data_IF_097679047758
#
_entry.id   IF_097679047758
#
_cell.length_a   1.000
_cell.length_b   1.000
_cell.length_c   1.000
_cell.angle_alpha   90.00
_cell.angle_beta   90.00
_cell.angle_gamma   90.00
#
_symmetry.space_group_name_H-M   'P 1'
#
loop_
_entity.id
_entity.type
_entity.pdbx_description
1 polymer ?
#
# COMPACT_ATOMS: atom_id res chain seq x y z
N UNK A 1 4.96 21.43 -31.13
CA UNK A 1 4.14 20.24 -31.60
C UNK A 1 5.19 18.90 -30.90
N UNK A 2 4.54 18.67 -30.26
CA UNK A 2 5.03 17.58 -29.76
C UNK A 2 4.95 15.77 -30.57
N UNK A 3 5.93 15.73 -31.23
CA UNK A 3 5.76 14.75 -32.33
C UNK A 3 4.78 13.21 -31.50
N UNK A 4 4.26 13.29 -31.61
CA UNK A 4 3.25 11.83 -30.84
C UNK A 4 3.26 10.76 -31.39
N UNK A 5 5.17 10.41 -32.49
CA UNK A 5 5.44 9.06 -33.12
C UNK A 5 6.36 8.55 -32.39
N UNK A 6 6.96 9.07 -31.55
CA UNK A 6 8.07 8.56 -30.30
C UNK A 6 7.75 7.11 -29.69
N UNK A 7 6.50 7.42 -29.02
CA UNK A 7 6.34 6.06 -28.54
C UNK A 7 5.36 5.42 -29.58
N UNK A 8 5.10 5.06 -30.50
CA UNK A 8 4.57 4.24 -31.24
C UNK A 8 5.78 3.36 -31.76
N UNK A 9 5.12 1.87 -31.45
CA UNK A 9 5.89 0.67 -31.27
C UNK A 9 6.67 -0.01 -29.96
N UNK A 10 6.42 1.01 -28.99
CA UNK A 10 7.83 0.96 -27.96
C UNK A 10 7.29 0.13 -27.12
N UNK A 11 7.93 -0.78 -26.83
CA UNK A 11 7.70 -1.56 -25.34
C UNK A 11 8.12 -1.16 -23.97
N UNK A 12 6.68 -1.13 -23.11
CA UNK A 12 7.08 -0.33 -21.79
C UNK A 12 6.95 -1.79 -21.03
N UNK A 13 8.66 -1.86 -19.88
CA UNK A 13 8.13 -2.77 -18.47
C UNK A 13 8.11 -1.42 -17.70
N UNK A 14 7.32 -2.59 -16.65
CA UNK A 14 6.70 -1.79 -15.14
C UNK A 14 7.50 -2.68 -13.94
N UNK A 15 8.56 -2.09 -13.05
CA UNK A 15 9.29 -2.46 -11.65
C UNK A 15 8.18 -2.28 -10.64
N UNK A 16 7.53 -2.14 -10.00
CA UNK A 16 6.91 -1.57 -8.82
C UNK A 16 7.16 -2.07 -7.85
N UNK A 17 8.35 -1.55 -6.79
CA UNK A 17 8.89 -2.13 -5.53
C UNK A 17 7.82 -1.34 -4.72
N UNK A 18 7.51 -1.34 -3.36
CA UNK A 18 6.53 -0.83 -2.13
C UNK A 18 5.21 -1.28 -1.82
N UNK A 19 4.84 -0.06 -2.06
CA UNK A 19 3.39 0.43 -0.89
C UNK A 19 1.82 -0.39 -2.07
N UNK A 20 0.77 -0.27 -2.23
CA UNK A 20 -0.74 0.21 -2.96
C UNK A 20 -0.40 1.38 -3.56
N UNK A 21 0.24 2.49 -2.78
CA UNK A 21 0.26 3.75 -3.75
C UNK A 21 0.67 3.56 -4.48
N UNK A 22 2.26 2.83 -4.80
CA UNK A 22 2.83 2.78 -5.67
C UNK A 22 2.59 2.05 -6.79
N UNK A 23 1.68 1.22 -6.49
CA UNK A 23 1.21 0.11 -7.82
C UNK A 23 0.14 1.60 -8.65
N UNK A 24 -0.80 1.80 -7.28
CA UNK A 24 -1.83 2.67 -8.70
C UNK A 24 -0.53 4.02 -9.05
N UNK A 25 0.24 4.33 -8.73
CA UNK A 25 1.13 5.08 -9.81
C UNK A 25 1.33 5.00 -11.19
N UNK A 26 2.31 3.74 -10.72
CA UNK A 26 2.60 3.01 -11.81
C UNK A 26 1.65 2.51 -13.07
N UNK A 27 0.47 2.08 -12.52
CA UNK A 27 -0.47 2.05 -13.87
C UNK A 27 -1.25 3.12 -13.87
N UNK A 28 -1.19 4.40 -13.73
CA UNK A 28 -1.54 5.52 -14.29
C UNK A 28 -0.16 5.96 -14.75
N UNK A 29 1.03 5.45 -14.75
CA UNK A 29 2.07 6.18 -15.19
C UNK A 29 2.10 5.26 -16.69
N UNK A 30 1.43 3.81 -16.37
CA UNK A 30 1.22 2.86 -17.93
C UNK A 30 0.28 3.51 -18.42
N UNK A 31 -0.95 4.45 -18.50
CA UNK A 31 -1.94 4.54 -18.96
C UNK A 31 -1.49 6.11 -19.96
N UNK A 32 -0.28 6.57 -19.16
CA UNK A 32 -0.20 8.32 -19.94
C UNK A 32 0.96 7.47 -20.84
N UNK A 33 1.50 7.03 -20.86
CA UNK A 33 2.78 6.03 -21.79
C UNK A 33 1.61 5.03 -23.18
N UNK A 34 0.29 4.42 -22.50
CA UNK A 34 -0.24 4.02 -23.57
C UNK A 34 -0.68 5.11 -24.44
N UNK A 35 -1.50 5.80 -23.96
CA UNK A 35 -2.44 7.03 -24.16
C UNK A 35 -1.29 7.99 -25.23
N UNK A 36 -0.21 7.54 -25.29
CA UNK A 36 1.17 8.12 -26.47
C UNK A 36 1.47 7.06 -27.55
N UNK A 37 1.00 5.91 -27.51
CA UNK A 37 1.16 4.75 -28.57
C UNK A 37 2.19 3.52 -28.11
N UNK A 38 2.71 3.96 -26.67
CA UNK A 38 3.69 2.37 -26.10
C UNK A 38 2.52 1.07 -25.78
N UNK A 39 3.33 -0.19 -25.72
CA UNK A 39 2.45 -1.01 -25.52
C UNK A 39 3.29 -1.38 -24.19
N UNK A 40 2.72 -2.40 -23.53
CA UNK A 40 3.12 -3.07 -22.18
C UNK A 40 4.10 -4.57 -23.14
N UNK A 41 5.29 -4.63 -22.94
CA UNK A 41 6.17 -6.02 -23.26
C UNK A 41 5.54 -7.00 -22.56
N UNK A 42 5.32 -7.92 -23.55
CA UNK A 42 5.10 -9.27 -23.84
C UNK A 42 5.58 -10.43 -22.92
N UNK A 43 5.82 -11.32 -22.22
CA UNK A 43 6.17 -12.66 -21.91
C UNK A 43 7.35 -12.52 -22.73
N UNK A 44 8.26 -12.84 -22.87
CA UNK A 44 10.01 -13.16 -24.11
C UNK A 44 10.17 -11.93 -24.61
N UNK A 45 9.80 -10.56 -24.79
CA UNK A 45 9.95 -9.69 -25.57
C UNK A 45 11.21 -9.01 -24.43
N UNK A 46 11.52 -7.54 -25.48
CA UNK A 46 12.49 -6.48 -24.89
C UNK A 46 11.63 -5.58 -24.57
N UNK A 47 12.10 -4.86 -23.80
CA UNK A 47 11.70 -3.29 -23.52
C UNK A 47 12.21 -2.84 -24.04
N UNK A 48 11.97 -1.62 -24.49
CA UNK A 48 12.31 -0.33 -25.15
C UNK A 48 12.55 0.78 -23.93
N UNK A 49 11.44 0.46 -23.10
CA UNK A 49 11.75 1.40 -21.75
C UNK A 49 11.38 0.77 -20.48
N UNK A 50 12.55 0.63 -19.50
CA UNK A 50 12.03 0.23 -18.43
C UNK A 50 11.77 1.62 -16.92
N UNK A 51 10.55 1.29 -16.42
CA UNK A 51 9.95 2.23 -15.31
C UNK A 51 10.43 1.25 -14.05
N UNK A 52 10.84 1.99 -13.26
CA UNK A 52 10.95 1.54 -11.93
C UNK A 52 10.94 2.74 -10.77
N UNK A 53 9.64 2.37 -10.51
CA UNK A 53 9.08 2.55 -9.08
C UNK A 53 9.04 2.26 -7.89
N UNK A 54 10.43 3.22 -6.75
CA UNK A 54 10.82 2.85 -5.89
C UNK A 54 10.18 2.85 -4.71
N UNK A 55 10.54 2.03 -3.25
CA UNK A 55 10.38 2.12 -2.17
C UNK A 55 11.36 2.79 -0.97
N UNK A 56 11.13 3.61 -0.25
CA UNK A 56 12.15 3.92 0.85
C UNK A 56 12.06 3.83 2.10
N UNK A 57 11.04 3.21 2.34
CA UNK A 57 10.50 3.03 3.97
C UNK A 57 11.72 1.95 5.01
N UNK A 58 12.41 1.47 4.44
CA UNK A 58 13.54 0.85 5.33
C UNK A 58 15.07 0.77 4.55
N UNK A 59 16.02 0.64 5.05
CA UNK A 59 17.32 0.81 4.44
C UNK A 59 17.14 -0.67 3.48
N UNK A 60 16.79 -1.79 3.90
CA UNK A 60 16.63 -3.24 2.73
C UNK A 60 15.32 -2.85 1.61
N UNK A 61 14.61 -1.92 1.86
CA UNK A 61 14.05 -1.33 0.58
C UNK A 61 14.81 -0.65 -0.11
N UNK A 62 15.48 0.26 -0.06
CA UNK A 62 16.65 0.85 -0.70
C UNK A 62 17.45 0.24 -1.33
N UNK A 63 18.47 -1.17 -0.46
CA UNK A 63 18.91 -2.03 -1.16
C UNK A 63 18.22 -2.84 -2.00
N UNK A 64 17.04 -3.23 -2.11
CA UNK A 64 16.04 -3.90 -2.87
C UNK A 64 16.45 -3.12 -4.21
N UNK A 65 15.49 -1.70 -4.36
CA UNK A 65 15.87 -1.25 -5.61
C UNK A 65 17.13 -0.60 -5.75
N UNK A 66 18.35 -0.45 -5.36
CA UNK A 66 19.17 -0.37 -6.27
C UNK A 66 19.91 -1.93 -7.06
N UNK A 67 19.55 -3.16 -6.50
CA UNK A 67 19.72 -4.19 -6.83
C UNK A 67 18.85 -4.67 -7.81
N UNK A 68 17.30 -3.91 -8.02
CA UNK A 68 16.58 -4.28 -9.14
C UNK A 68 17.20 -3.12 -10.09
N UNK A 69 17.40 -1.86 -10.21
CA UNK A 69 17.92 -1.12 -10.72
C UNK A 69 19.03 -1.89 -11.92
N UNK A 70 19.96 -2.05 -10.51
CA UNK A 70 21.07 -2.82 -11.56
C UNK A 70 21.34 -4.15 -12.15
N UNK A 71 19.70 -4.65 -11.95
CA UNK A 71 19.91 -6.29 -12.54
C UNK A 71 18.89 -5.97 -14.08
N UNK A 72 18.06 -4.80 -13.99
CA UNK A 72 17.41 -4.22 -14.92
C UNK A 72 18.31 -3.78 -16.31
N UNK A 73 19.28 -2.57 -15.52
CA UNK A 73 19.89 -2.03 -16.63
C UNK A 73 21.01 -2.94 -17.48
N UNK A 74 21.49 -4.31 -16.69
CA UNK A 74 22.17 -5.15 -17.48
C UNK A 74 21.43 -5.67 -18.08
N UNK A 75 20.53 -6.19 -18.21
CA UNK A 75 19.24 -6.93 -18.64
C UNK A 75 19.12 -6.48 -19.87
N UNK A 76 18.77 -5.50 -20.12
CA UNK A 76 18.13 -4.52 -20.82
C UNK A 76 19.18 -3.20 -20.98
N UNK A 77 20.63 -3.30 -21.65
CA UNK A 77 21.44 -2.34 -22.04
C UNK A 77 21.04 -1.11 -22.77
N UNK A 78 20.14 -1.50 -23.83
CA UNK A 78 19.53 -0.72 -24.92
C UNK A 78 17.98 -0.02 -24.21
N UNK A 79 17.29 -0.17 -23.26
CA UNK A 79 16.35 0.46 -22.87
C UNK A 79 16.46 1.73 -22.17
N UNK A 80 15.56 2.76 -22.63
CA UNK A 80 15.43 3.65 -21.31
C UNK A 80 14.95 3.20 -20.28
N UNK A 81 15.86 3.77 -19.01
CA UNK A 81 16.01 3.86 -17.80
C UNK A 81 15.05 4.46 -16.91
N UNK A 82 14.44 5.04 -16.61
CA UNK A 82 13.33 5.65 -15.88
C UNK A 82 13.12 5.07 -14.83
N UNK A 83 13.62 5.73 -13.71
CA UNK A 83 13.57 5.56 -11.84
C UNK A 83 12.73 6.87 -11.49
N UNK A 84 11.81 6.44 -10.69
CA UNK A 84 11.02 7.39 -9.48
C UNK A 84 10.13 6.73 -8.42
N UNK A 85 9.60 7.83 -7.50
CA UNK A 85 9.54 7.11 -6.17
C UNK A 85 9.95 7.35 -5.34
N UNK A 86 9.43 6.78 -4.14
CA UNK A 86 10.23 7.51 -2.48
C UNK A 86 11.81 7.37 -2.74
N UNK A 87 12.27 5.99 -3.27
CA UNK A 87 13.72 6.32 -2.95
C UNK A 87 14.26 7.17 -4.28
N UNK A 88 13.91 7.57 -5.29
CA UNK A 88 14.47 8.15 -6.60
C UNK A 88 14.40 9.98 -5.66
N UNK A 89 13.12 9.96 -5.13
CA UNK A 89 13.02 11.47 -4.55
C UNK A 89 13.93 11.84 -3.54
N UNK A 90 14.16 10.38 -2.00
CA UNK A 90 15.14 11.16 -1.13
C UNK A 90 16.65 11.11 -1.28
N UNK A 91 17.07 10.63 -2.68
CA UNK A 91 18.60 9.37 -3.04
C UNK A 91 18.66 9.75 -4.41
N UNK A 92 18.13 10.88 -5.49
CA UNK A 92 17.88 11.16 -6.60
C UNK A 92 19.74 11.06 -7.54
N UNK A 93 20.76 11.84 -6.60
CA UNK A 93 22.46 11.66 -6.88
C UNK A 93 22.92 10.29 -7.07
N UNK A 94 22.18 9.40 -5.49
CA UNK A 94 22.89 8.19 -6.37
C UNK A 94 22.11 7.24 -6.68
N UNK A 95 20.53 7.67 -6.95
CA UNK A 95 20.14 6.63 -8.00
C UNK A 95 20.84 7.03 -9.32
N UNK A 96 21.06 8.54 -9.64
CA UNK A 96 21.45 8.80 -11.44
C UNK A 96 22.97 8.67 -11.34
N UNK A 97 24.06 8.01 -10.56
CA UNK A 97 25.25 7.24 -10.33
C UNK A 97 24.89 6.04 -10.58
N UNK A 98 23.74 5.29 -10.56
CA UNK A 98 23.89 3.81 -10.97
C UNK A 98 23.55 3.86 -12.38
N UNK A 99 25.12 3.15 -13.01
CA UNK A 99 25.19 2.72 -13.91
C UNK A 99 23.53 1.84 -15.60
N UNK A 100 23.73 2.84 -16.33
CA UNK A 100 22.61 2.51 -17.05
C UNK A 100 21.19 3.37 -16.68
N UNK A 101 21.39 4.21 -15.55
CA UNK A 101 19.69 4.87 -15.50
C UNK A 101 20.02 6.22 -16.15
N UNK A 102 18.61 6.45 -16.95
CA UNK A 102 19.03 7.90 -18.02
C UNK A 102 18.10 8.75 -17.54
N UNK A 103 16.75 8.32 -16.41
CA UNK A 103 16.29 9.59 -16.31
C UNK A 103 15.39 9.27 -14.88
N UNK A 104 15.50 10.13 -13.68
CA UNK A 104 15.30 10.16 -12.12
C UNK A 104 14.77 11.31 -12.47
N UNK A 105 13.27 10.96 -11.87
CA UNK A 105 12.14 12.11 -11.59
C UNK A 105 11.33 11.37 -10.09
N UNK A 106 10.92 12.59 -9.25
CA UNK A 106 10.59 12.58 -8.40
C UNK A 106 8.96 12.50 -8.14
N UNK A 107 8.33 12.61 -6.94
CA UNK A 107 6.92 11.64 -6.72
C UNK A 107 6.16 12.78 -7.49
N UNK A 108 6.11 14.05 -7.54
CA UNK A 108 5.61 14.93 -8.06
C UNK A 108 5.74 15.05 -9.64
N UNK A 109 6.40 14.78 -10.43
CA UNK A 109 6.74 14.50 -11.39
C UNK A 109 6.25 13.53 -12.36
N UNK A 110 5.50 12.24 -11.77
CA UNK A 110 5.47 11.21 -12.27
C UNK A 110 4.44 11.40 -13.16
N UNK A 111 3.43 12.33 -13.85
CA UNK A 111 2.77 12.51 -14.81
C UNK A 111 3.18 13.11 -15.97
N UNK A 112 4.45 13.57 -15.90
CA UNK A 112 5.56 14.36 -16.84
C UNK A 112 6.25 13.16 -16.92
N UNK A 113 6.90 11.85 -17.22
CA UNK A 113 7.09 10.65 -17.13
C UNK A 113 8.12 10.82 -18.94
N UNK A 114 6.15 10.66 -19.57
CA UNK A 114 6.40 10.64 -20.87
C UNK A 114 7.10 11.85 -21.59
N UNK A 115 6.89 12.98 -20.82
CA UNK A 115 7.81 14.03 -21.82
C UNK A 115 9.35 13.96 -21.19
N UNK A 116 9.13 13.13 -20.35
CA UNK A 116 10.70 13.24 -20.18
C UNK A 116 11.44 12.19 -21.18
N UNK A 117 10.84 11.05 -21.14
CA UNK A 117 11.36 9.92 -22.56
C UNK A 117 11.02 10.54 -23.92
N UNK A 118 10.00 11.06 -24.19
CA UNK A 118 10.26 11.96 -25.53
C UNK A 118 11.91 12.91 -25.49
N UNK A 119 11.60 13.95 -24.95
CA UNK A 119 13.49 14.32 -24.65
C UNK A 119 14.03 13.59 -24.64
N UNK A 120 14.31 12.59 -23.80
CA UNK A 120 16.04 11.69 -24.08
C UNK A 120 15.45 11.16 -25.34
N UNK A 121 14.85 10.43 -26.28
CA UNK A 121 14.79 9.91 -27.69
C UNK A 121 14.95 11.18 -28.52
N UNK A 122 14.95 12.42 -27.94
CA UNK A 122 15.82 13.17 -28.76
C UNK A 122 17.06 13.97 -28.55
N UNK A 123 17.58 13.85 -27.20
CA UNK A 123 18.93 14.40 -27.39
C UNK A 123 19.55 13.94 -26.64
N UNK A 124 19.04 12.33 -26.10
CA UNK A 124 20.18 10.98 -25.20
C UNK A 124 20.83 12.10 -24.32
N UNK A 125 19.98 13.09 -23.48
CA UNK A 125 20.75 13.73 -22.71
C UNK A 125 19.87 13.08 -21.07
N UNK A 126 21.13 12.55 -19.74
CA UNK A 126 20.16 11.99 -19.13
C UNK A 126 19.68 13.26 -17.87
N UNK A 127 18.89 12.92 -17.31
CA UNK A 127 17.86 13.78 -16.56
C UNK A 127 17.73 13.38 -14.99
N UNK A 128 17.79 14.05 -13.91
CA UNK A 128 17.53 14.39 -12.91
C UNK A 128 16.45 15.64 -12.57
N UNK A 129 15.03 14.98 -12.44
CA UNK A 129 14.07 16.12 -11.99
C UNK A 129 13.09 16.02 -10.64
N UNK A 130 14.13 16.27 -9.75
CA UNK A 130 13.21 16.22 -8.21
C UNK A 130 12.92 17.22 -7.14
N UNK A 131 11.43 17.61 -7.23
CA UNK A 131 11.35 18.93 -6.43
C UNK A 131 11.38 18.78 -5.25
N UNK A 132 11.78 20.30 -4.60
CA UNK A 132 12.26 20.02 -3.01
C UNK A 132 10.50 19.92 -2.18
N UNK A 133 10.67 19.51 -1.51
CA UNK A 133 9.81 19.21 -0.49
C UNK A 133 8.88 20.17 -0.34
N UNK A 134 8.98 21.33 -0.13
CA UNK A 134 8.45 22.70 0.05
C UNK A 134 7.63 23.10 -0.90
N UNK A 135 7.70 22.47 -2.42
CA UNK A 135 7.03 23.18 -3.70
C UNK A 135 6.39 21.85 -4.12
N UNK A 136 6.10 20.84 -3.47
CA UNK A 136 5.64 19.78 -3.93
C UNK A 136 3.92 20.38 -3.18
N UNK A 137 2.85 20.49 -4.15
CA UNK A 137 1.73 21.10 -3.91
C UNK A 137 0.45 20.17 -4.52
N UNK A 138 0.63 19.63 -5.59
CA UNK A 138 0.01 18.85 -6.97
C UNK A 138 -0.51 17.58 -6.62
N UNK A 139 -1.72 17.29 -6.32
CA UNK A 139 -2.09 15.78 -6.11
C UNK A 139 -2.07 15.45 -7.48
N UNK A 140 -1.51 14.38 -7.74
CA UNK A 140 -1.66 13.14 -8.67
C UNK A 140 -2.35 12.17 -8.49
N UNK A 141 -3.82 12.38 -9.37
CA UNK A 141 -4.82 11.05 -9.31
C UNK A 141 -4.35 9.89 -9.88
N UNK A 142 -4.52 8.59 -9.44
CA UNK A 142 -3.91 7.30 -9.46
C UNK A 142 -4.96 6.62 -9.36
N UNK A 143 -5.19 5.71 -10.35
CA UNK A 143 -5.91 4.40 -9.49
C UNK A 143 -5.68 3.44 -10.72
N UNK A 144 -5.35 2.09 -10.25
CA UNK A 144 -4.48 0.85 -10.38
C UNK A 144 -5.64 -0.07 -11.84
N UNK A 145 -5.23 -0.71 -12.83
CA UNK A 145 -6.32 -1.11 -13.56
C UNK A 145 -6.00 -1.96 -14.34
N UNK A 146 -6.47 -2.78 -14.46
CA UNK A 146 -6.43 -4.35 -15.53
C UNK A 146 -5.28 -5.46 -15.09
N UNK A 147 -4.58 -4.82 -14.44
CA UNK A 147 -3.19 -5.42 -13.85
C UNK A 147 -3.73 -6.52 -12.50
N UNK A 148 -4.65 -6.25 -12.06
CA UNK A 148 -5.36 -6.99 -10.64
C UNK A 148 -6.81 -6.83 -10.47
N UNK A 149 -7.36 -7.69 -9.88
CA UNK A 149 -8.90 -7.91 -9.29
C UNK A 149 -9.13 -7.00 -8.53
N UNK A 150 -8.39 -6.57 -7.65
CA UNK A 150 -8.57 -5.14 -6.46
C UNK A 150 -7.87 -4.34 -7.37
N UNK A 151 -8.87 -3.02 -7.61
CA UNK A 151 -8.51 -1.65 -7.67
C UNK A 151 -7.92 -0.72 -6.87
N UNK A 152 -6.83 0.06 -6.76
CA UNK A 152 -6.01 0.74 -6.00
C UNK A 152 -6.75 1.92 -6.00
N UNK A 153 -7.90 2.86 -5.48
CA UNK A 153 -7.72 4.29 -5.74
C UNK A 153 -7.02 5.35 -4.56
N UNK A 154 -6.13 5.35 -5.44
CA UNK A 154 -5.04 6.84 -4.37
C UNK A 154 -6.03 8.12 -4.01
N UNK A 155 -6.38 8.83 -3.18
CA UNK A 155 -7.22 9.70 -2.35
C UNK A 155 -6.52 10.70 -2.21
N UNK A 156 -5.09 10.05 -1.28
CA UNK A 156 -4.57 11.16 -0.51
C UNK A 156 -2.99 10.73 -0.26
N UNK A 157 -1.73 11.94 -0.85
CA UNK A 157 -0.71 11.54 -0.54
C UNK A 157 -0.34 12.63 0.45
N UNK A 158 1.14 12.33 0.98
CA UNK A 158 2.26 12.90 1.47
C UNK A 158 1.31 12.85 3.06
N UNK A 159 2.30 13.87 4.54
CA UNK A 159 1.63 13.33 5.57
C UNK A 159 2.39 14.16 6.54
N UNK A 160 1.72 15.06 7.81
CA UNK A 160 1.65 16.10 8.24
C UNK A 160 1.98 15.73 9.63
N UNK A 161 1.98 14.09 10.08
CA UNK A 161 2.20 13.62 11.11
C UNK A 161 3.90 14.08 11.65
N UNK A 162 4.69 13.66 10.81
CA UNK A 162 6.09 13.83 11.55
C UNK A 162 7.03 12.78 12.32
N UNK A 163 6.20 11.93 12.57
CA UNK A 163 6.47 10.64 13.27
C UNK A 163 8.44 10.73 13.71
N UNK A 164 8.74 10.29 14.79
CA UNK A 164 10.16 10.92 14.90
C UNK A 164 11.14 9.57 14.01
N UNK A 165 10.38 8.40 13.33
CA UNK A 165 11.09 7.68 12.57
C UNK A 165 11.19 7.24 11.35
N UNK A 166 10.19 8.31 10.99
CA UNK A 166 9.26 8.21 9.82
C UNK A 166 10.11 9.61 8.63
N UNK A 167 10.22 8.64 7.39
CA UNK A 167 11.14 9.29 6.19
C UNK A 167 9.83 9.77 5.16
N UNK A 168 8.54 9.47 5.08
CA UNK A 168 7.60 9.89 4.26
C UNK A 168 7.26 11.05 4.17
N UNK A 169 7.05 12.42 5.05
CA UNK A 169 7.03 13.26 4.85
C UNK A 169 8.17 14.19 3.80
N UNK A 170 9.58 13.32 4.22
CA UNK A 170 10.63 13.93 3.44
C UNK A 170 10.57 13.31 1.81
N UNK A 171 10.16 12.43 1.63
CA UNK A 171 9.83 11.67 0.08
C UNK A 171 8.83 12.30 -0.21
N UNK A 172 7.60 12.47 0.22
CA UNK A 172 5.79 12.78 -0.34
C UNK A 172 5.80 14.09 -0.17
N UNK A 173 6.18 14.96 0.67
CA UNK A 173 6.04 16.22 0.97
C UNK A 173 4.75 16.34 2.28
N UNK A 174 4.11 17.88 2.13
CA UNK A 174 2.85 17.35 3.08
C UNK A 174 1.40 16.77 2.52
N UNK A 175 0.84 16.56 3.19
CA UNK A 175 -0.81 16.15 3.22
C UNK A 175 -1.44 16.87 2.28
N UNK A 176 -2.25 16.25 0.98
CA UNK A 176 -2.87 16.46 0.34
C UNK A 176 -3.67 15.89 -0.70
N UNK A 177 -4.78 16.27 -0.87
CA UNK A 177 -5.86 15.07 -1.54
C UNK A 177 -6.42 15.23 -2.70
N UNK A 178 -7.61 14.16 -3.53
CA UNK A 178 -7.78 14.25 -4.42
C UNK A 178 -9.07 15.08 -3.70
N UNK A 179 -9.79 15.95 -5.42
CA UNK A 179 -11.38 15.85 -4.62
C UNK A 179 -12.33 15.22 -5.11
N UNK A 180 -13.48 15.38 -4.14
CA UNK A 180 -14.54 13.83 -3.84
C UNK A 180 -14.79 13.69 -5.35
N UNK A 181 -15.43 14.67 -6.03
CA UNK A 181 -15.66 14.65 -7.48
C UNK A 181 -15.20 13.92 -8.38
N UNK A 182 -13.96 14.36 -8.52
CA UNK A 182 -13.09 13.42 -9.29
C UNK A 182 -12.36 11.78 -8.65
N UNK A 183 -12.12 11.96 -7.74
CA UNK A 183 -12.01 10.18 -7.04
C UNK A 183 -13.32 9.56 -7.22
N UNK A 184 -14.93 9.50 -7.05
CA UNK A 184 -15.85 9.27 -7.73
C UNK A 184 -15.92 9.24 -8.97
N UNK A 185 -15.18 10.12 -10.22
CA UNK A 185 -15.18 9.63 -11.29
C UNK A 185 -14.41 8.60 -11.62
N UNK A 186 -12.99 8.53 -11.03
CA UNK A 186 -12.00 7.57 -11.00
C UNK A 186 -12.56 6.15 -10.55
N UNK A 187 -13.85 6.31 -9.53
CA UNK A 187 -14.13 4.80 -9.26
C UNK A 187 -15.39 4.26 -10.31
N UNK A 188 -16.48 5.31 -10.65
CA UNK A 188 -16.79 5.25 -11.76
C UNK A 188 -16.34 4.79 -12.97
N UNK A 189 -15.15 5.15 -13.52
CA UNK A 189 -14.34 4.43 -14.03
C UNK A 189 -13.69 3.08 -13.94
N UNK A 190 -13.61 2.75 -12.87
CA UNK A 190 -13.19 1.68 -12.29
C UNK A 190 -13.75 0.80 -12.47
N UNK A 191 -15.28 1.34 -12.34
CA UNK A 191 -16.38 -0.06 -12.07
C UNK A 191 -16.84 0.01 -14.09
N UNK A 192 -16.42 0.69 -14.48
CA UNK A 192 -16.63 0.70 -16.32
C UNK A 192 -15.34 -0.30 -16.74
N UNK A 193 -14.69 -0.26 -16.23
CA UNK A 193 -13.48 -1.47 -16.51
C UNK A 193 -13.45 -3.04 -15.71
N UNK A 194 -14.58 -3.07 -15.24
CA UNK A 194 -15.16 -4.33 -14.46
C UNK A 194 -14.75 -4.77 -13.31
N UNK A 195 -14.01 -3.47 -12.58
CA UNK A 195 -13.81 -3.47 -11.58
C UNK A 195 -14.83 -3.79 -10.13
N UNK A 196 -14.47 -5.16 -9.25
CA UNK A 196 -15.20 -4.92 -8.25
C UNK A 196 -15.07 -4.84 -6.82
N UNK A 197 -14.02 -4.64 -6.39
CA UNK A 197 -13.38 -4.38 -5.44
C UNK A 197 -12.37 -2.68 -5.65
N UNK A 198 -12.51 -1.49 -4.82
CA UNK A 198 -11.77 -0.75 -4.93
C UNK A 198 -11.02 -0.99 -3.38
N UNK A 199 -9.69 -0.65 -3.28
CA UNK A 199 -9.18 -0.22 -2.13
C UNK A 199 -8.91 0.98 -1.94
N UNK A 200 -9.35 2.13 -1.07
CA UNK A 200 -9.04 3.28 -0.76
C UNK A 200 -7.66 2.99 -0.29
N UNK A 201 -6.74 4.09 -1.06
CA UNK A 201 -5.20 3.98 -0.57
C UNK A 201 -4.96 5.59 -0.40
N UNK A 202 -4.18 5.49 0.41
CA UNK A 202 -3.28 7.01 0.72
C UNK A 202 -1.56 6.74 1.70
N UNK A 203 -1.17 7.55 1.85
CA UNK A 203 -0.12 7.84 3.17
C UNK A 203 -1.26 7.82 4.58
N UNK A 204 -1.91 8.84 4.70
CA UNK A 204 -2.17 9.18 6.16
C UNK A 204 -3.91 9.42 5.35
N UNK A 205 -4.55 8.33 5.34
CA UNK A 205 -5.68 8.99 4.56
C UNK A 205 -7.07 9.35 5.32
N UNK A 206 -6.60 9.04 6.62
CA UNK A 206 -7.62 10.09 7.57
C UNK A 206 -7.64 11.69 7.56
N UNK A 207 -6.26 12.31 7.15
CA UNK A 207 -6.11 12.94 6.75
C UNK A 207 -5.96 13.92 5.64
N UNK A 208 -7.31 12.86 4.91
CA UNK A 208 -8.02 13.39 3.14
C UNK A 208 -8.84 14.78 3.83
N UNK A 209 -8.91 15.98 2.53
CA UNK A 209 -9.47 16.90 2.91
C UNK A 209 -8.75 18.16 3.65
N UNK A 210 -7.56 17.93 3.62
CA UNK A 210 -6.72 18.87 4.56
C UNK A 210 -6.28 19.87 4.09
N UNK A 211 -6.17 20.15 2.42
CA UNK A 211 -6.24 21.09 1.68
C UNK A 211 -7.29 21.46 0.73
N UNK A 212 -8.02 20.74 0.74
CA UNK A 212 -9.39 21.05 0.01
C UNK A 212 -10.74 21.01 1.05
N UNK A 213 -10.78 21.36 2.31
CA UNK A 213 -11.62 21.21 2.99
C UNK A 213 -12.99 20.62 3.64
N UNK A 214 -12.77 19.52 2.27
CA UNK A 214 -13.80 18.21 2.11
C UNK A 214 -13.23 17.27 3.47
N UNK A 215 -14.27 16.15 4.15
CA UNK A 215 -13.86 15.19 4.64
C UNK A 215 -13.80 13.96 4.34
N UNK A 216 -13.16 13.02 4.91
CA UNK A 216 -12.74 11.75 4.50
C UNK A 216 -14.05 10.93 4.44
N UNK A 217 -14.87 11.08 5.62
CA UNK A 217 -16.45 10.62 5.83
C UNK A 217 -17.53 11.08 4.12
N UNK A 218 -17.58 12.19 3.67
CA UNK A 218 -17.96 12.42 3.16
C UNK A 218 -17.67 11.80 1.20
N UNK A 219 -16.13 11.89 1.50
CA UNK A 219 -16.00 10.66 0.47
C UNK A 219 -16.24 9.63 0.45
N UNK A 220 -16.51 8.72 1.80
CA UNK A 220 -16.81 7.48 1.73
C UNK A 220 -18.51 7.31 1.08
N UNK A 221 -18.96 8.28 1.92
CA UNK A 221 -20.32 8.34 1.50
C UNK A 221 -20.78 8.70 -0.26
N UNK A 222 -19.52 9.47 -0.73
CA UNK A 222 -19.83 9.26 -1.92
C UNK A 222 -19.51 8.20 -2.81
N UNK A 223 -18.66 7.71 -2.51
CA UNK A 223 -17.77 6.58 -3.49
C UNK A 223 -18.87 4.98 -2.87
N UNK A 224 -19.37 5.22 -1.57
CA UNK A 224 -20.74 4.22 -1.87
C UNK A 224 -22.21 4.15 -2.72
N UNK A 225 -22.18 5.40 -3.39
CA UNK A 225 -23.31 5.39 -4.10
C UNK A 225 -22.80 5.28 -5.54
N UNK A 226 -21.75 4.86 -5.72
CA UNK A 226 -21.12 4.31 -6.76
C UNK A 226 -21.58 2.64 -7.61
N UNK A 227 -22.38 3.21 -8.80
CA UNK A 227 -22.85 1.56 -9.15
C UNK A 227 -21.98 0.77 -10.09
N UNK A 228 -22.35 -0.29 -9.55
CA UNK A 228 -21.04 -1.22 -10.46
C UNK A 228 -19.73 -2.11 -9.51
N UNK A 229 -19.17 -1.13 -8.41
CA UNK A 229 -18.61 -1.41 -7.30
C UNK A 229 -19.33 -2.01 -6.25
N UNK A 230 -18.69 -2.94 -5.75
CA UNK A 230 -19.40 -4.26 -5.21
C UNK A 230 -18.83 -4.23 -3.43
N UNK A 231 -17.37 -3.94 -3.54
CA UNK A 231 -16.56 -3.60 -2.38
C UNK A 231 -15.10 -2.48 -2.46
N UNK A 232 -15.79 -1.75 -0.68
CA UNK A 232 -14.54 -0.93 -0.37
C UNK A 232 -14.10 -1.32 0.53
N UNK A 233 -13.31 -1.10 0.55
CA UNK A 233 -11.58 -1.05 1.70
C UNK A 233 -11.08 0.11 1.73
N UNK A 234 -11.37 0.34 2.99
CA UNK A 234 -10.56 1.69 3.83
C UNK A 234 -8.68 0.69 4.20
N UNK A 235 -7.39 1.13 3.59
CA UNK A 235 -6.36 1.14 3.87
C UNK A 235 -6.12 1.77 5.35
N UNK A 236 -4.96 1.79 5.31
CA UNK A 236 -4.33 2.03 6.66
C UNK A 236 -4.81 3.74 6.96
N UNK A 237 -5.46 3.70 8.52
CA UNK A 237 -6.06 4.75 8.74
C UNK A 237 -5.70 5.04 10.29
N UNK A 238 -4.94 5.93 10.59
CA UNK A 238 -4.56 6.77 12.19
C UNK A 238 -5.82 6.82 12.99
N UNK A 239 -5.25 5.89 14.46
CA UNK A 239 -6.28 5.34 14.92
C UNK A 239 -7.18 7.31 15.40
N UNK A 240 -6.95 8.07 15.65
CA UNK A 240 -7.16 9.67 16.13
C UNK A 240 -7.91 10.05 14.83
N UNK A 241 -7.73 9.84 13.91
CA UNK A 241 -8.68 10.22 12.75
C UNK A 241 -9.93 9.30 12.30
N UNK A 242 -9.57 7.88 12.97
CA UNK A 242 -10.60 6.90 12.61
C UNK A 242 -11.72 7.43 13.66
N UNK A 243 -12.69 8.46 13.51
CA UNK A 243 -13.93 9.02 14.17
C UNK A 243 -15.25 7.79 14.12
N UNK A 244 -15.68 7.97 14.95
CA UNK A 244 -16.79 6.96 15.05
C UNK A 244 -18.09 7.44 14.09
N UNK A 245 -17.89 8.13 13.78
CA UNK A 245 -18.69 8.57 12.25
C UNK A 245 -18.69 7.30 11.36
N UNK A 246 -17.29 7.65 11.22
CA UNK A 246 -16.63 6.69 10.20
C UNK A 246 -16.68 4.96 10.24
N UNK A 247 -17.24 4.81 11.96
CA UNK A 247 -16.94 2.92 12.10
C UNK A 247 -18.41 3.22 11.78
N UNK A 248 -19.77 3.92 12.25
CA UNK A 248 -20.77 3.59 12.06
C UNK A 248 -21.09 3.86 11.08
N UNK A 249 -20.86 4.78 9.74
CA UNK A 249 -21.04 4.08 8.49
C UNK A 249 -20.61 3.06 7.62
N UNK A 250 -19.42 2.36 7.93
CA UNK A 250 -18.87 1.15 7.58
C UNK A 250 -20.16 0.57 8.06
N UNK A 251 -20.17 0.26 9.73
CA UNK A 251 -21.32 -1.12 10.10
C UNK A 251 -22.41 -0.77 9.53
N UNK A 252 -22.82 0.45 8.68
CA UNK A 252 -24.47 0.69 7.88
C UNK A 252 -24.52 0.07 6.62
N UNK A 253 -23.14 0.40 5.80
CA UNK A 253 -22.70 0.07 4.68
C UNK A 253 -22.96 -1.28 3.71
N UNK A 254 -23.47 -1.09 3.17
CA UNK A 254 -23.14 -2.92 2.35
C UNK A 254 -22.02 -3.04 1.60
N UNK A 255 -21.50 -2.10 0.82
CA UNK A 255 -20.51 -1.81 0.15
C UNK A 255 -18.82 -1.70 0.38
N UNK A 256 -18.83 -1.41 1.94
CA UNK A 256 -17.50 -1.37 3.09
C UNK A 256 -17.47 -2.41 3.83
N UNK A 257 -16.46 -3.28 3.12
CA UNK A 257 -15.85 -4.28 3.66
C UNK A 257 -15.73 -4.26 5.45
N UNK A 258 -16.20 -5.95 6.04
CA UNK A 258 -15.64 -5.41 7.82
C UNK A 258 -14.03 -5.93 7.67
N UNK A 259 -13.21 -4.92 7.17
CA UNK A 259 -11.91 -4.92 6.86
C UNK A 259 -11.48 -3.76 7.73
N UNK A 260 -10.22 -3.09 8.35
CA UNK A 260 -9.89 -2.12 9.19
C UNK A 260 -7.99 -2.57 9.45
N UNK A 261 -7.63 -1.70 8.87
CA UNK A 261 -5.99 -1.39 9.02
C UNK A 261 -5.44 -0.04 9.82
N UNK A 262 -5.20 -0.58 11.07
CA UNK A 262 -5.06 0.52 12.28
C UNK A 262 -3.46 0.10 12.60
N UNK A 263 -2.69 1.50 11.98
CA UNK A 263 -1.11 1.45 12.44
C UNK A 263 -1.01 1.86 14.23
N UNK A 264 -0.70 0.55 14.62
CA UNK A 264 -1.03 0.66 16.32
C UNK A 264 0.60 1.15 16.52
N UNK A 265 1.66 1.05 15.98
CA UNK A 265 3.03 1.29 15.78
C UNK A 265 3.75 0.26 17.49
N UNK A 266 2.71 0.77 18.14
CA UNK A 266 3.47 0.04 19.71
C UNK A 266 2.84 0.14 20.50
N UNK A 267 2.39 -0.99 21.89
CA UNK A 267 1.38 -1.00 22.83
C UNK A 267 1.95 -0.76 24.13
N UNK A 268 2.78 0.39 23.91
CA UNK A 268 3.48 1.15 24.96
C UNK A 268 3.34 2.50 24.87
N UNK A 269 2.61 3.95 26.09
CA UNK A 269 2.54 5.27 25.44
C UNK A 269 3.62 5.65 25.83
N UNK A 270 4.70 5.21 26.49
CA UNK A 270 6.38 5.64 26.32
C UNK A 270 6.99 5.34 25.28
N UNK A 271 6.52 4.22 24.78
CA UNK A 271 6.74 4.41 22.75
C UNK A 271 6.16 5.20 21.77
N UNK A 272 5.06 5.32 22.37
CA UNK A 272 3.91 6.26 21.33
C UNK A 272 4.45 7.50 21.29
N UNK A 273 4.80 8.08 22.96
CA UNK A 273 5.59 9.59 22.84
C UNK A 273 6.69 9.87 22.27
N UNK A 274 7.69 8.24 22.38
CA UNK A 274 9.11 8.80 21.59
C UNK A 274 8.83 8.58 20.18
N UNK A 275 7.54 7.84 19.72
CA UNK A 275 7.65 7.76 18.36
C UNK A 275 6.66 9.48 17.74
N UNK A 276 6.20 9.86 18.31
CA UNK A 276 5.10 10.92 18.19
C UNK A 276 4.13 10.86 17.44
N UNK A 277 3.45 10.08 18.40
CA UNK A 277 2.14 9.51 17.51
C UNK A 277 1.29 10.37 18.63
N UNK A 278 0.14 10.70 17.50
CA UNK A 278 -0.82 11.44 17.80
C UNK A 278 -1.91 10.93 19.16
N UNK A 279 -1.97 9.83 18.84
CA UNK A 279 -2.86 8.76 20.34
C UNK A 279 -2.27 7.85 21.40
N UNK A 280 -2.68 7.96 22.34
CA UNK A 280 -2.16 6.63 23.33
C UNK A 280 -2.90 5.16 23.14
N UNK A 281 -2.23 4.20 23.54
CA UNK A 281 -3.09 2.70 24.22
C UNK A 281 -4.20 3.06 24.09
N UNK A 282 -4.73 3.33 25.02
CA UNK A 282 -6.05 3.47 25.81
C UNK A 282 -7.15 4.06 24.25
N UNK A 283 -7.08 5.34 23.58
CA UNK A 283 -7.78 5.24 22.51
C UNK A 283 -7.58 4.03 21.01
N UNK A 284 -6.80 3.87 20.68
CA UNK A 284 -6.46 2.43 20.25
C UNK A 284 -7.51 1.46 20.52
N UNK A 285 -7.43 1.01 22.08
CA UNK A 285 -7.75 -0.05 22.43
C UNK A 285 -9.84 0.15 22.58
N UNK A 286 -10.09 1.70 23.09
CA UNK A 286 -11.76 2.14 22.82
C UNK A 286 -12.00 2.09 21.16
N UNK A 287 -10.65 1.98 19.86
CA UNK A 287 -11.64 1.93 18.64
C UNK A 287 -11.76 0.42 18.35
N UNK A 288 -10.64 -0.08 18.93
CA UNK A 288 -11.07 -1.84 18.25
C UNK A 288 -11.76 -2.10 18.84
N UNK A 289 -12.20 -1.98 20.17
CA UNK A 289 -13.89 -2.15 20.65
C UNK A 289 -14.90 -1.54 20.19
N UNK A 290 -14.73 -0.66 20.13
CA UNK A 290 -15.89 0.29 18.91
C UNK A 290 -16.19 -0.52 18.08
N UNK A 291 -15.11 -0.52 16.92
CA UNK A 291 -15.35 -1.79 15.78
C UNK A 291 -16.07 -3.17 15.95
N UNK A 292 -15.33 -3.55 16.94
CA UNK A 292 -16.19 -4.94 17.87
C UNK A 292 -17.18 -5.07 17.79
N UNK A 293 -18.04 -3.74 18.24
CA UNK A 293 -19.38 -3.58 18.87
C UNK A 293 -20.00 -3.46 17.74
N UNK A 294 -19.73 -2.80 16.85
CA UNK A 294 -20.69 -2.50 15.81
C UNK A 294 -20.41 -3.53 14.55
N UNK A 295 -19.23 -4.31 13.95
CA UNK A 295 -19.05 -5.23 13.34
C UNK A 295 -18.23 -6.47 13.72
N UNK A 296 -19.30 -7.27 14.33
CA UNK A 296 -18.18 -8.23 14.81
C UNK A 296 -17.19 -8.99 14.33
N UNK A 297 -17.79 -9.37 12.75
CA UNK A 297 -17.07 -9.80 11.91
C UNK A 297 -15.78 -9.07 11.17
N UNK A 298 -15.28 -8.11 11.82
CA UNK A 298 -14.63 -7.42 11.48
C UNK A 298 -13.09 -7.69 11.38
N UNK A 299 -12.23 -7.73 10.46
CA UNK A 299 -10.62 -8.34 10.61
C UNK A 299 -10.14 -7.27 10.56
N UNK A 300 -9.20 -7.05 11.93
CA UNK A 300 -8.40 -6.27 12.70
C UNK A 300 -7.32 -6.10 12.29
N UNK A 301 -6.17 -5.36 10.90
CA UNK A 301 -5.14 -5.47 10.77
C UNK A 301 -4.61 -4.40 11.19
N UNK A 302 -2.98 -4.68 11.68
CA UNK A 302 -2.22 -3.61 12.95
C UNK A 302 -0.53 -3.75 12.99
N UNK A 303 -0.25 -2.50 12.06
CA UNK A 303 1.27 -2.31 11.72
C UNK A 303 1.55 -1.88 13.35
N UNK A 304 2.86 -2.84 13.76
CA UNK A 304 3.74 -2.61 14.92
C UNK A 304 5.33 -2.57 14.60
N UNK A 305 5.95 -2.18 15.17
CA UNK A 305 7.47 -2.04 14.65
C UNK A 305 7.74 -2.05 16.54
N UNK A 306 9.10 -3.12 16.09
CA UNK A 306 9.87 -3.91 17.24
C UNK A 306 10.98 -3.45 16.98
N UNK A 307 11.75 -3.14 18.33
CA UNK A 307 13.72 -2.95 18.40
C UNK A 307 13.48 -1.42 17.92
N UNK A 308 12.92 -0.30 18.14
CA UNK A 308 12.99 0.85 17.76
C UNK A 308 14.08 1.81 19.02
N UNK A 309 14.85 3.08 18.78
CA UNK A 309 15.54 3.47 19.63
C UNK A 309 14.50 3.73 21.21
N UNK A 310 15.15 3.46 22.06
CA UNK A 310 13.89 4.07 23.48
C UNK A 310 13.28 2.32 23.99
N UNK A 311 12.92 1.38 23.29
CA UNK A 311 12.55 -0.17 23.73
C UNK A 311 13.16 -0.94 24.64
N UNK A 312 12.87 -0.11 26.06
CA UNK A 312 13.90 -1.36 26.89
C UNK A 312 13.23 -2.66 26.92
N UNK A 313 13.84 -3.56 27.49
CA UNK A 313 13.12 -4.66 27.96
C UNK A 313 11.74 -5.24 28.33
N UNK A 314 11.63 -4.15 29.45
CA UNK A 314 10.42 -3.85 30.09
C UNK A 314 9.08 -2.97 29.23
N UNK A 315 9.46 -2.36 28.42
CA UNK A 315 9.05 -1.30 27.40
C UNK A 315 8.31 -2.54 26.58
N UNK A 316 9.07 -2.95 25.99
CA UNK A 316 8.38 -4.43 24.77
C UNK A 316 7.80 -5.65 25.80
N UNK A 317 7.72 -5.79 26.84
CA UNK A 317 7.05 -6.70 27.78
C UNK A 317 5.34 -5.92 27.92
N UNK A 318 5.73 -4.89 28.03
CA UNK A 318 4.37 -4.10 28.28
C UNK A 318 3.24 -4.07 26.76
N UNK A 319 4.30 -3.51 25.86
CA UNK A 319 3.69 -3.41 24.78
C UNK A 319 3.22 -4.86 24.33
N UNK A 320 3.87 -5.96 24.30
CA UNK A 320 3.36 -7.66 24.29
C UNK A 320 2.28 -7.78 24.59
N UNK A 321 1.88 -7.04 25.92
CA UNK A 321 0.88 -7.78 26.74
C UNK A 321 -0.26 -7.21 26.11
N UNK A 322 -0.06 -5.68 26.41
CA UNK A 322 -1.32 -5.13 25.83
C UNK A 322 -1.46 -5.39 24.45
N UNK A 323 -0.70 -5.66 23.50
CA UNK A 323 -1.28 -6.11 22.25
C UNK A 323 -1.64 -7.84 22.26
N UNK A 324 -1.76 -8.18 23.07
CA UNK A 324 -2.34 -9.71 23.52
C UNK A 324 -3.52 -9.53 24.17
N UNK A 325 -3.72 -8.54 24.68
CA UNK A 325 -5.41 -8.33 25.11
C UNK A 325 -6.36 -7.99 23.96
N UNK A 326 -5.61 -7.48 23.08
CA UNK A 326 -6.57 -6.61 22.46
C UNK A 326 -7.63 -7.30 21.25
N UNK A 327 -8.87 -7.31 20.96
CA UNK A 327 -9.47 -8.21 20.07
C UNK A 327 -9.18 -8.03 18.82
N UNK A 328 -7.76 -7.86 17.88
CA UNK A 328 -7.66 -7.76 16.84
C UNK A 328 -6.99 -9.33 15.97
N UNK A 329 -7.14 -8.79 14.78
CA UNK A 329 -6.80 -10.03 13.94
C UNK A 329 -5.40 -10.83 13.58
N UNK A 330 -4.53 -9.14 13.15
CA UNK A 330 -3.40 -9.57 12.62
C UNK A 330 -2.21 -8.71 13.04
N UNK A 331 -1.43 -9.20 13.29
CA UNK A 331 0.08 -7.98 13.12
C UNK A 331 0.86 -7.66 11.65
N UNK A 332 1.34 -6.67 11.29
CA UNK A 332 2.53 -6.53 10.60
C UNK A 332 3.43 -6.15 11.22
N UNK A 333 4.46 -7.51 11.38
CA UNK A 333 5.57 -6.68 12.57
C UNK A 333 6.74 -6.45 12.02
N UNK A 334 7.08 -5.29 11.79
CA UNK A 334 8.40 -4.50 11.18
C UNK A 334 9.76 -4.23 11.99
N UNK A 335 10.59 -4.81 11.87
CA UNK A 335 11.83 -4.46 12.67
C UNK A 335 12.66 -3.11 12.57
N UNK A 336 12.58 -2.76 13.23
CA UNK A 336 12.95 -0.40 13.12
C UNK A 336 14.21 -1.06 12.55
N UNK A 337 13.88 0.08 11.34
CA UNK A 337 15.27 0.20 10.54
C UNK A 337 15.49 1.48 10.77
N UNK A 338 16.54 2.04 11.07
CA UNK A 338 17.20 3.53 11.00
C UNK A 338 17.24 4.19 9.92
N UNK A 339 16.63 5.16 9.95
CA UNK A 339 16.82 6.32 8.85
C UNK A 339 17.56 7.08 8.81
N UNK A 340 18.26 7.71 7.90
CA UNK A 340 19.39 9.10 7.75
C UNK A 340 18.46 10.30 8.20
N UNK A 341 18.80 11.18 9.27
CA UNK A 341 17.95 12.62 9.53
C UNK A 341 17.09 12.52 9.84
N UNK A 342 16.83 11.36 10.79
CA UNK A 342 14.80 10.89 11.68
C UNK A 342 15.60 11.65 13.04
N UNK A 343 14.37 12.09 13.49
CA UNK A 343 14.69 12.42 15.45
C UNK A 343 14.58 11.55 15.64
N UNK A 344 14.19 9.72 15.40
CA UNK A 344 14.51 8.69 16.23
C UNK A 344 16.47 8.33 16.44
N UNK A 345 16.89 8.97 15.55
CA UNK A 345 18.38 8.40 15.78
C UNK A 345 19.14 9.30 16.80
N UNK A 346 18.44 10.41 17.61
CA UNK A 346 18.78 11.00 19.01
C UNK A 346 18.01 10.65 20.52
N UNK A 347 17.28 9.41 20.18
CA UNK A 347 16.77 8.83 20.83
C UNK A 347 17.95 7.52 21.63
N UNK A 348 18.54 7.83 22.83
CA UNK A 348 19.86 7.28 24.01
C UNK A 348 19.94 5.32 23.60
N UNK A 349 18.79 4.74 23.74
CA UNK A 349 18.74 3.44 24.31
C UNK A 349 18.57 2.96 22.75
N UNK A 350 19.76 2.31 22.51
CA UNK A 350 19.79 1.54 21.01
C UNK A 350 19.86 -0.23 21.12
N UNK A 351 18.70 -0.66 20.16
CA UNK A 351 18.38 -2.01 20.47
C UNK A 351 19.53 -2.42 19.37
N UNK A 352 19.55 -3.61 19.95
CA UNK A 352 20.91 -4.42 19.15
C UNK A 352 20.11 -5.41 18.17
N UNK A 353 20.67 -5.61 16.90
CA UNK A 353 20.07 -6.66 15.68
C UNK A 353 19.49 -8.11 16.17
N UNK A 354 20.18 -8.52 17.27
CA UNK A 354 19.26 -9.96 17.83
C UNK A 354 18.67 -9.67 18.48
N UNK A 355 18.65 -9.15 19.37
CA UNK A 355 17.32 -8.44 20.40
C UNK A 355 16.47 -8.27 19.07
N UNK A 356 16.44 -7.27 18.08
CA UNK A 356 15.58 -6.92 17.30
C UNK A 356 14.48 -8.26 16.89
N UNK A 357 15.20 -8.82 16.09
CA UNK A 357 15.11 -10.11 15.39
C UNK A 357 14.23 -11.34 16.32
N UNK A 358 14.43 -11.48 17.98
CA UNK A 358 13.75 -12.07 18.87
C UNK A 358 12.43 -11.46 18.90
N UNK A 359 12.30 -10.15 19.66
CA UNK A 359 11.09 -9.27 19.73
C UNK A 359 10.12 -9.35 18.06
N UNK A 360 10.83 -9.21 17.22
CA UNK A 360 10.08 -9.68 15.52
C UNK A 360 9.51 -11.12 15.78
N UNK A 361 10.11 -12.10 16.22
CA UNK A 361 9.65 -13.00 15.86
C UNK A 361 8.43 -13.28 16.97
N UNK A 362 8.92 -12.89 18.15
CA UNK A 362 7.84 -12.88 19.35
C UNK A 362 6.43 -12.35 18.88
N UNK A 363 6.68 -11.05 18.36
CA UNK A 363 5.41 -10.86 17.51
C UNK A 363 5.05 -11.04 16.97
N UNK A 364 5.66 -11.79 15.98
CA UNK A 364 5.06 -12.65 14.77
C UNK A 364 4.37 -14.06 14.86
N UNK A 365 4.54 -14.80 15.82
CA UNK A 365 3.94 -15.48 16.96
C UNK A 365 2.60 -15.09 17.80
N UNK A 366 2.99 -14.14 18.14
CA UNK A 366 1.03 -13.34 18.51
C UNK A 366 0.69 -13.42 17.15
N UNK A 367 1.17 -12.82 16.34
CA UNK A 367 -0.01 -12.59 15.23
C UNK A 367 -0.43 -13.76 14.52
N UNK A 368 0.18 -14.78 14.59
CA UNK A 368 -0.64 -15.98 13.63
C UNK A 368 -1.12 -17.08 14.77
N UNK A 369 -0.94 -16.77 16.09
CA UNK A 369 -2.21 -17.21 17.30
C UNK A 369 -3.22 -16.46 16.78
N UNK A 370 -3.36 -14.98 16.59
CA UNK A 370 -4.47 -14.13 16.44
C UNK A 370 -5.30 -14.55 15.35
N UNK A 371 -4.41 -14.45 14.21
CA UNK A 371 -4.78 -15.07 13.14
C UNK A 371 -5.88 -16.30 12.67
N UNK A 372 -4.88 -16.93 13.72
CA UNK A 372 -5.50 -19.01 13.86
C UNK A 372 -6.90 -18.92 14.25
N UNK A 373 -6.90 -17.78 15.91
CA UNK A 373 -8.04 -17.71 16.34
C UNK A 373 -9.53 -17.07 15.65
N UNK A 374 -8.93 -16.39 15.11
CA UNK A 374 -10.46 -15.93 13.86
C UNK A 374 -10.50 -16.61 12.99
N UNK A 375 -9.93 -17.33 12.26
CA UNK A 375 -9.82 -18.28 11.15
C UNK A 375 -10.79 -18.95 11.73
N UNK A 376 -10.43 -19.57 13.41
CA UNK A 376 -11.59 -20.54 13.54
C UNK A 376 -13.18 -20.59 13.77
N UNK A 377 -12.90 -19.06 14.21
CA UNK A 377 -14.27 -18.91 14.32
C UNK A 377 -15.10 -18.56 12.83
N UNK A 378 -14.74 -19.00 11.51
CA UNK A 378 -15.41 -18.89 10.49
C UNK A 378 -15.50 -20.04 9.71
N UNK A 379 -14.82 -21.26 10.21
CA UNK A 379 -14.58 -22.60 9.36
C UNK A 379 -15.84 -23.14 9.81
N UNK A 380 -16.76 -23.55 8.72
CA UNK A 380 -17.61 -24.47 8.16
C UNK A 380 -18.85 -23.25 7.81
N UNK A 381 -18.62 -21.68 7.89
CA UNK A 381 -19.49 -20.96 6.96
C UNK A 381 -19.18 -20.78 6.11
N UNK A 382 -20.09 -20.21 5.28
CA UNK A 382 -20.49 -19.56 4.25
C UNK A 382 -20.19 -18.10 3.80
N UNK A 383 -18.91 -17.97 2.92
CA UNK A 383 -18.85 -16.35 3.33
C UNK A 383 -18.47 -15.95 1.79
N UNK A 384 -18.94 -14.83 1.20
CA UNK A 384 -18.65 -14.08 -0.54
C UNK A 384 -17.30 -14.31 -0.45
N UNK A 385 -16.78 -14.45 -1.69
CA UNK A 385 -15.53 -14.55 -1.77
C UNK A 385 -15.42 -13.72 -3.19
N UNK A 386 -14.46 -12.92 -3.30
CA UNK A 386 -13.98 -12.56 -4.37
C UNK A 386 -12.88 -12.78 -4.89
N UNK A 387 -12.36 -14.05 -6.29
CA UNK A 387 -11.52 -14.62 -6.94
C UNK A 387 -10.70 -13.65 -7.71
N UNK A 388 -9.67 -13.81 -7.23
CA UNK A 388 -8.69 -13.14 -7.97
C UNK A 388 -8.24 -13.85 -9.80
N UNK A 389 -7.18 -13.02 -10.87
CA UNK A 389 -6.71 -13.53 -11.69
C UNK A 389 -6.34 -14.79 -12.04
N UNK A 390 -5.41 -14.72 -11.24
CA UNK A 390 -3.69 -15.58 -11.23
C UNK A 390 -4.60 -16.65 -10.85
N UNK A 391 -4.06 -17.83 -11.28
CA UNK A 391 -3.87 -19.23 -10.80
C UNK A 391 -2.49 -19.45 -10.14
N UNK A 392 -1.88 -19.97 -8.86
CA UNK A 392 -0.59 -20.38 -8.48
C UNK A 392 -0.29 -21.80 -9.27
N UNK A 393 1.32 -22.01 -8.85
CA UNK A 393 1.82 -23.15 -9.84
C UNK A 393 1.30 -24.49 -9.33
N UNK A 394 0.58 -24.64 -8.16
CA UNK A 394 -0.13 -25.88 -7.70
C UNK A 394 -1.59 -25.59 -8.06
N UNK A 395 -1.91 -24.94 -9.23
CA UNK A 395 -3.24 -25.35 -9.85
C UNK A 395 -4.62 -24.78 -8.81
N UNK A 396 -4.23 -23.81 -7.37
CA UNK A 396 -5.44 -22.99 -7.07
C UNK A 396 -4.92 -21.47 -7.41
N UNK A 397 -6.52 -21.18 -7.21
CA UNK A 397 -7.16 -20.46 -7.60
C UNK A 397 -7.81 -19.69 -6.10
N UNK A 398 -6.93 -18.32 -5.57
CA UNK A 398 -7.15 -17.78 -4.56
C UNK A 398 -8.32 -16.14 -4.69
N UNK A 399 -8.66 -16.01 -3.34
CA UNK A 399 -9.90 -15.08 -3.29
C UNK A 399 -9.54 -14.42 -2.24
N UNK A 400 -10.75 -13.49 -1.68
CA UNK A 400 -10.72 -12.77 -0.53
C UNK A 400 -11.92 -12.51 -0.18
N UNK A 401 -12.31 -13.18 1.42
CA UNK A 401 -13.82 -12.96 1.81
C UNK A 401 -13.81 -11.97 2.12
N UNK A 402 -14.95 -11.25 2.25
CA UNK A 402 -15.72 -9.92 2.46
C UNK A 402 -14.84 -9.19 3.99
N UNK A 403 -14.96 -10.70 5.07
CA UNK A 403 -14.05 -10.06 6.19
C UNK A 403 -12.33 -10.35 6.05
N UNK A 404 -11.98 -10.44 4.83
CA UNK A 404 -10.12 -10.40 4.69
C UNK A 404 -9.67 -11.67 5.03
N UNK A 405 -10.39 -12.80 5.10
CA UNK A 405 -9.78 -14.01 4.68
C UNK A 405 -9.64 -14.86 3.56
N UNK A 406 -8.06 -15.56 3.58
CA UNK A 406 -7.42 -15.33 2.37
C UNK A 406 -8.20 -17.12 1.49
N UNK A 407 -8.76 -17.53 1.04
CA UNK A 407 -9.52 -18.75 0.69
C UNK A 407 -8.38 -19.41 -0.55
N UNK A 408 -8.60 -20.54 -1.03
CA UNK A 408 -8.14 -21.17 -2.58
C UNK A 408 -8.73 -22.11 -2.76
N UNK A 409 -9.15 -22.62 -4.16
CA UNK A 409 -10.34 -23.76 -4.32
C UNK A 409 -9.43 -24.15 -5.85
N UNK A 410 -9.62 -25.64 -6.46
CA UNK A 410 -9.16 -25.30 -7.77
C UNK A 410 -9.55 -24.37 -8.57
N UNK A 411 -8.39 -24.48 -9.69
CA UNK A 411 -8.36 -23.20 -10.41
C UNK A 411 -9.48 -23.36 -11.53
N UNK A 412 -10.75 -22.64 -11.37
CA UNK A 412 -11.31 -22.70 -12.65
C UNK A 412 -11.30 -21.19 -12.85
N UNK A 413 -11.01 -20.88 -14.37
CA UNK A 413 -11.36 -19.73 -14.86
C UNK A 413 -12.45 -19.00 -14.68
N UNK A 414 -13.25 -19.53 -14.77
CA UNK A 414 -14.59 -19.01 -14.37
C UNK A 414 -15.14 -17.99 -13.30
N UNK A 415 -14.24 -18.45 -12.33
CA UNK A 415 -14.61 -17.75 -11.20
C UNK A 415 -13.51 -16.27 -11.03
N UNK A 416 -12.92 -15.53 -12.02
CA UNK A 416 -11.77 -15.12 -12.45
C UNK A 416 -12.39 -13.46 -11.78
N UNK A 417 -12.44 -12.89 -11.14
CA UNK A 417 -13.04 -11.57 -11.05
C UNK A 417 -14.32 -11.43 -10.70
N UNK A 418 -15.21 -12.74 -10.23
CA UNK A 418 -16.53 -12.83 -9.33
C UNK A 418 -16.27 -13.07 -7.81
N UNK A 419 -17.65 -13.07 -7.52
CA UNK A 419 -17.77 -12.77 -6.37
C UNK A 419 -19.11 -13.90 -6.22
N UNK A 420 -18.44 -14.64 -5.55
CA UNK A 420 -18.97 -16.46 -5.16
C UNK A 420 -19.28 -16.85 -3.87
N UNK A 421 -20.11 -17.45 -3.50
CA UNK A 421 -20.28 -18.08 -2.23
C UNK A 421 -19.20 -19.19 -1.74
N UNK A 422 -18.69 -19.26 -0.56
CA UNK A 422 -17.85 -20.92 -0.48
C UNK A 422 -18.30 -21.14 1.10
N UNK A 423 -17.98 -22.34 1.16
CA UNK A 423 -17.78 -23.05 2.76
C UNK A 423 -16.28 -22.60 2.82
N UNK A 424 -15.90 -22.65 3.75
CA UNK A 424 -14.68 -22.50 4.54
C UNK A 424 -14.29 -23.75 5.24
N UNK A 425 -13.52 -24.86 4.54
CA UNK A 425 -13.24 -25.85 5.51
C UNK A 425 -12.41 -26.22 6.61
N UNK A 426 -11.21 -25.49 5.61
CA UNK A 426 -9.97 -25.90 6.71
C UNK A 426 -8.60 -25.25 6.33
N UNK A 427 -7.71 -25.27 7.28
CA UNK A 427 -6.54 -24.29 7.01
C UNK A 427 -5.41 -24.94 6.31
N UNK A 428 -4.93 -24.67 4.89
CA UNK A 428 -3.90 -25.31 4.58
C UNK A 428 -2.46 -25.47 4.80
N UNK A 429 -2.17 -24.51 5.90
CA UNK A 429 -1.11 -24.53 6.75
C UNK A 429 -0.09 -23.83 6.04
N UNK A 430 -0.18 -23.09 4.87
CA UNK A 430 0.85 -21.91 4.22
C UNK A 430 0.23 -20.90 3.79
N UNK A 431 0.77 -20.16 3.69
CA UNK A 431 -0.04 -18.35 2.91
C UNK A 431 -1.16 -18.50 3.95
N UNK A 432 -0.98 -18.29 5.01
CA UNK A 432 -2.61 -18.05 5.88
C UNK A 432 -4.09 -18.71 4.72
N UNK A 433 -3.90 -19.90 4.05
CA UNK A 433 -4.96 -20.33 3.14
C UNK A 433 -5.50 -21.32 3.44
N UNK A 434 -7.27 -20.78 3.42
CA UNK A 434 -8.02 -21.75 3.82
C UNK A 434 -8.68 -22.13 2.98
N UNK A 435 -8.45 -23.51 2.69
CA UNK A 435 -9.43 -24.38 1.51
C UNK A 435 -11.11 -24.10 1.55
N UNK A 436 -11.33 -23.44 0.73
CA UNK A 436 -12.89 -23.90 0.08
C UNK A 436 -13.75 -24.21 -0.90
N UNK A 437 -14.73 -24.57 -0.68
CA UNK A 437 -15.84 -25.42 -1.29
C UNK A 437 -16.87 -24.53 -2.01
N UNK A 438 -17.01 -24.47 -3.08
CA UNK A 438 -18.50 -23.35 -4.00
C UNK A 438 -19.28 -24.09 -3.48
N UNK A 439 -20.68 -23.29 -2.96
CA UNK A 439 -21.82 -23.46 -2.74
C UNK A 439 -23.04 -23.18 -3.39
#
# INVERSE_FOLDING_TARGET
>A
MIDNTTFDNKKVAFHTLGCKLNFAETSTIGKLLADRGAQPVQAGETPDICVVNTCSVTELANKKCRQEIRKLSRRYPDAVMVVTGCYAQLNSEEVADIEGVDIVVGNDQKAEIADFVDRWYADHESTVKVTALKDIRKFIPSCSRGDRTRFFLKVQDGCNYYCSYCTIPRARGRSRSGRIADLAEQARRAAADGGKEIVITGVNIGDFGYDTGERFIDLLRCLDSVEGIERYRISSIEPDLLTDDIIEFCAGSKHFMPHFHIPLQSGSDEMLKLMRRHYDRQLFADKVAAIKRLIPDAFIGVDLITGMRGETPEIFEDSRSFVDSLDITRLHVFSYSERPDTMALKIPYVVDQHTKHLRTRRMMALSDRKLAAFTQKYLGTVRPVLFEHAVDDDGLMKGFTDNYLRVAVPADTRLSNTIVNVRLVEPLGHDDLIKAEIV
#
